data_IF_214133695671
#
_entry.id   IF_214133695671
#
_cell.length_a   1.000
_cell.length_b   1.000
_cell.length_c   1.000
_cell.angle_alpha   90.00
_cell.angle_beta   90.00
_cell.angle_gamma   90.00
#
_symmetry.space_group_name_H-M   'P 1'
#
loop_
_entity.id
_entity.type
_entity.pdbx_description
1 polymer ?
#
# COMPACT_ATOMS: atom_id res chain seq x y z
N UNK A 1 -5.34 -5.25 -9.51
CA UNK A 1 -4.94 -6.53 -8.36
C UNK A 1 -5.29 -6.14 -6.92
N UNK A 2 -6.07 -7.09 -5.75
CA UNK A 2 -6.42 -6.58 -4.67
C UNK A 2 -5.27 -5.58 -3.67
N UNK A 3 -5.54 -4.52 -3.01
CA UNK A 3 -4.66 -3.82 -2.33
C UNK A 3 -3.95 -5.00 -1.28
N UNK A 4 -4.91 -5.43 -0.20
CA UNK A 4 -4.16 -6.78 0.56
C UNK A 4 -3.12 -7.29 -0.09
N UNK A 5 -3.13 -8.00 -0.85
CA UNK A 5 -2.16 -9.03 -2.06
C UNK A 5 -1.38 -8.33 -2.58
N UNK A 6 -1.52 -6.86 -3.24
CA UNK A 6 -0.61 -5.91 -3.40
C UNK A 6 1.19 -5.92 -2.98
N UNK A 7 0.39 -5.40 -1.50
CA UNK A 7 1.52 -4.86 -0.47
C UNK A 7 2.19 -6.22 -0.07
N UNK A 8 1.85 -7.27 0.17
CA UNK A 8 2.43 -8.72 0.36
C UNK A 8 3.32 -9.23 -0.61
N UNK A 9 2.76 -9.28 -2.28
CA UNK A 9 3.46 -9.47 -3.33
C UNK A 9 4.82 -8.54 -3.38
N UNK A 10 4.87 -7.22 -3.64
CA UNK A 10 5.52 -5.99 -3.78
C UNK A 10 6.40 -6.21 -2.28
N UNK A 11 6.34 -6.94 -1.29
CA UNK A 11 7.49 -6.99 -0.23
C UNK A 11 6.81 -5.90 1.06
N UNK A 12 6.31 -5.02 0.54
CA UNK A 12 5.88 -3.77 1.72
C UNK A 12 5.38 -4.36 2.59
N UNK A 13 4.23 -5.60 2.68
CA UNK A 13 3.94 -6.28 4.05
C UNK A 13 4.15 -7.58 4.04
N UNK A 14 5.12 -8.11 4.65
CA UNK A 14 5.75 -9.78 4.74
C UNK A 14 4.47 -10.65 4.75
N UNK A 15 3.39 -10.26 5.65
CA UNK A 15 2.58 -11.10 6.11
C UNK A 15 0.80 -10.71 5.33
N UNK A 16 -0.13 -11.05 4.69
CA UNK A 16 -0.62 -10.59 4.51
C UNK A 16 -2.19 -10.70 5.06
N UNK A 17 -2.28 -11.20 6.59
CA UNK A 17 -3.17 -10.84 7.73
C UNK A 17 -2.63 -9.40 8.27
N UNK A 18 -1.31 -9.04 8.57
CA UNK A 18 -0.87 -7.63 8.34
C UNK A 18 -1.21 -6.99 8.28
N UNK A 19 -1.35 -6.68 6.53
CA UNK A 19 -1.47 -5.87 5.25
C UNK A 19 -3.27 -5.67 5.81
N UNK A 20 -3.97 -6.60 5.64
CA UNK A 20 -5.28 -6.44 6.11
C UNK A 20 -5.73 -5.29 7.11
N UNK A 21 -5.33 -5.82 8.38
CA UNK A 21 -5.31 -4.86 9.71
C UNK A 21 -4.78 -3.70 9.34
N UNK A 22 -3.70 -3.44 8.59
CA UNK A 22 -2.84 -2.32 8.60
C UNK A 22 -4.00 -0.96 7.51
N UNK A 23 -4.63 -2.19 6.62
CA UNK A 23 -5.59 -0.90 5.95
C UNK A 23 -6.71 -0.90 6.93
N UNK A 24 -7.25 -1.85 7.73
CA UNK A 24 -8.76 -1.33 8.19
C UNK A 24 -8.19 -0.37 9.55
N UNK A 25 -6.69 -0.36 10.03
CA UNK A 25 -6.53 0.32 11.08
C UNK A 25 -6.27 1.92 10.43
N UNK A 26 -6.35 2.06 9.05
CA UNK A 26 -6.13 3.54 8.41
C UNK A 26 -4.83 3.61 8.21
N UNK A 27 -3.68 2.63 8.38
CA UNK A 27 -2.03 2.63 8.10
C UNK A 27 -2.06 2.74 6.42
N UNK A 28 -3.07 2.14 5.60
CA UNK A 28 -2.77 2.35 4.66
C UNK A 28 -3.85 3.34 3.42
N UNK A 29 -3.68 3.79 2.90
CA UNK A 29 -4.71 5.07 1.74
C UNK A 29 -3.93 5.01 0.58
N UNK A 30 -4.93 4.74 -0.67
CA UNK A 30 -4.76 5.33 -1.68
C UNK A 30 -5.45 6.43 -2.46
N UNK A 31 -4.42 6.75 -3.38
CA UNK A 31 -4.88 7.87 -3.98
C UNK A 31 -5.21 9.64 -2.48
N UNK A 32 -4.93 9.41 -1.61
CA UNK A 32 -4.78 10.01 -0.34
C UNK A 32 -6.53 9.88 0.81
N UNK A 33 -7.19 8.60 0.22
CA UNK A 33 -7.90 7.82 0.23
C UNK A 33 -8.03 6.94 1.42
N UNK A 34 -8.69 6.72 2.69
CA UNK A 34 -8.41 5.10 3.35
C UNK A 34 -9.19 4.36 2.34
N UNK A 35 -8.28 2.68 2.21
CA UNK A 35 -8.97 1.96 1.24
C UNK A 35 -9.56 0.99 1.98
N UNK A 36 -10.60 -0.31 1.46
CA UNK A 36 -10.61 -1.32 1.54
C UNK A 36 -9.52 -2.42 1.72
N UNK A 37 -9.21 -3.59 2.18
CA UNK A 37 -8.73 -4.74 1.82
C UNK A 37 -9.22 -5.04 0.55
N UNK A 38 -10.36 -4.86 0.66
CA UNK A 38 -10.72 -5.75 -0.40
C UNK A 38 -10.77 -4.71 -2.11
N UNK A 39 -10.29 -3.52 -2.02
CA UNK A 39 -10.41 -2.89 -3.14
C UNK A 39 -9.64 -2.80 -3.85
N UNK A 40 -9.99 -3.12 -5.26
CA UNK A 40 -9.24 -3.29 -6.67
C UNK A 40 -8.33 -2.17 -6.86
N UNK A 41 -7.01 -2.44 -6.90
CA UNK A 41 -6.05 -1.40 -7.45
C UNK A 41 -6.04 -1.48 -9.01
N UNK A 42 -5.60 -0.20 -9.47
CA UNK A 42 -5.61 -0.12 -11.02
C UNK A 42 -4.09 0.48 -11.09
N UNK A 43 -3.00 0.18 -12.37
CA UNK A 43 -1.97 1.11 -12.84
C UNK A 43 -2.59 2.60 -12.50
N UNK A 44 -1.23 3.26 -12.40
CA UNK A 44 -1.13 4.39 -11.98
C UNK A 44 -1.69 5.27 -10.43
N UNK A 45 -2.95 3.84 -9.88
CA UNK A 45 -3.09 4.55 -8.55
C UNK A 45 -1.68 4.80 -7.63
N UNK A 46 -1.88 5.57 -7.02
CA UNK A 46 -0.63 5.85 -5.43
C UNK A 46 -1.14 5.40 -4.19
N UNK A 47 -0.32 4.34 -3.47
CA UNK A 47 -0.76 4.29 -1.95
C UNK A 47 0.29 4.35 -0.79
N UNK A 48 -0.31 5.16 0.32
CA UNK A 48 0.67 5.51 0.90
C UNK A 48 0.60 4.59 2.27
N UNK A 49 1.69 4.52 2.63
CA UNK A 49 1.58 3.12 4.36
C UNK A 49 2.33 4.19 5.23
N UNK A 50 1.90 4.04 5.79
CA UNK A 50 2.71 4.47 7.36
C UNK A 50 2.80 3.52 8.61
N UNK A 51 4.02 3.27 8.17
CA UNK A 51 5.01 2.35 9.01
C UNK A 51 5.17 3.50 10.45
N UNK A 52 5.50 2.71 11.52
CA UNK A 52 5.89 3.66 12.88
C UNK A 52 6.84 4.08 12.82
N UNK A 53 7.92 4.29 11.83
CA UNK A 53 9.35 4.57 11.65
C UNK A 53 9.35 5.74 10.62
N UNK A 54 8.73 5.17 9.56
CA UNK A 54 8.69 5.82 8.12
C UNK A 54 7.18 5.73 7.17
N UNK A 55 7.10 6.89 6.36
CA UNK A 55 5.89 6.87 5.63
C UNK A 55 6.78 6.14 4.00
N UNK A 56 6.05 5.76 3.71
CA UNK A 56 6.30 4.80 2.39
C UNK A 56 4.97 5.11 1.34
N UNK A 57 5.78 5.76 0.10
CA UNK A 57 4.27 6.39 -0.71
C UNK A 57 4.86 5.72 -1.94
N UNK A 58 4.22 4.83 -2.72
CA UNK A 58 4.55 4.03 -4.12
C UNK A 58 3.27 4.22 -5.05
N UNK A 59 3.33 3.91 -6.37
CA UNK A 59 2.85 4.11 -7.34
C UNK A 59 2.46 2.98 -7.52
N UNK A 60 1.43 2.36 -7.93
CA UNK A 60 1.17 0.86 -8.76
C UNK A 60 1.70 1.33 -10.31
N UNK A 61 2.46 0.20 -10.79
CA UNK A 61 2.91 0.22 -12.20
C UNK A 61 1.84 -0.47 -13.11
N UNK A 62 1.88 -0.44 -14.37
CA UNK A 62 1.06 -1.16 -15.35
C UNK A 62 0.94 -2.92 -14.57
N UNK A 63 2.70 -3.58 -14.72
CA UNK A 63 2.76 -4.36 -14.27
C UNK A 63 2.37 -4.76 -12.70
N UNK A 64 1.18 -4.52 -11.98
CA UNK A 64 1.31 -4.27 -10.68
C UNK A 64 2.38 -4.08 -9.62
N UNK A 65 3.38 -3.42 -10.42
CA UNK A 65 4.85 -3.21 -9.20
C UNK A 65 5.04 -1.85 -8.42
N UNK A 66 5.35 -2.27 -7.53
CA UNK A 66 5.52 -0.53 -6.69
C UNK A 66 6.66 0.01 -6.80
N UNK A 67 6.41 1.06 -7.51
CA UNK A 67 7.33 2.05 -7.47
C UNK A 67 7.16 3.13 -6.70
N UNK A 68 8.41 3.06 -5.64
CA UNK A 68 8.41 4.18 -4.89
C UNK A 68 8.55 5.59 -5.23
N UNK A 69 7.77 6.65 -4.85
CA UNK A 69 7.83 7.86 -5.37
C UNK A 69 8.18 8.71 -4.28
N UNK A 70 8.51 8.60 -2.87
CA UNK A 70 8.70 9.20 -1.35
C UNK A 70 8.72 8.23 -0.34
N UNK A 71 9.96 8.20 0.46
CA UNK A 71 10.14 7.84 1.71
C UNK A 71 10.17 8.69 2.89
N UNK A 72 9.98 8.91 3.38
CA UNK A 72 10.03 9.85 4.57
C UNK A 72 10.02 9.09 5.73
N UNK A 73 11.36 8.94 6.23
CA UNK A 73 11.75 8.49 8.06
C UNK A 73 11.55 9.30 8.97
N UNK A 74 11.22 9.46 10.02
CA UNK A 74 11.15 10.04 11.17
C UNK A 74 12.19 9.19 11.88
#
# INVERSE_FOLDING_TARGET
MRLDKFLKVNGIIKRRVIAKEAIDKGYVERNNVPAKPSSELKPGDVVSVSFSNRTLVVRVTEEFLSEVIRETRE
#
